data_IF_118111387000
#
_entry.id   IF_118111387000
#
_cell.length_a   1.000
_cell.length_b   1.000
_cell.length_c   1.000
_cell.angle_alpha   90.00
_cell.angle_beta   90.00
_cell.angle_gamma   90.00
#
_symmetry.space_group_name_H-M   'P 1'
#
loop_
_entity.id
_entity.type
_entity.pdbx_description
1 polymer ?
#
# COMPACT_ATOMS: atom_id res chain seq x y z
N UNK A 1 6.22 17.13 -11.67
CA UNK A 1 5.14 17.00 -10.34
C UNK A 1 4.21 16.43 -11.83
N UNK A 2 3.35 15.54 -10.66
CA UNK A 2 2.32 15.03 -11.58
C UNK A 2 1.02 15.47 -10.85
N UNK A 3 0.45 16.10 -11.56
CA UNK A 3 -1.45 16.08 -10.39
C UNK A 3 -1.95 15.47 -9.85
N UNK A 4 -2.22 15.49 -8.65
CA UNK A 4 -3.19 14.32 -7.82
C UNK A 4 -3.89 13.52 -8.52
N UNK A 5 -4.64 13.92 -9.21
CA UNK A 5 -5.34 13.59 -10.31
C UNK A 5 -5.29 12.01 -11.15
N UNK A 6 -4.27 12.81 -11.97
CA UNK A 6 -3.82 12.08 -12.99
C UNK A 6 -2.40 10.62 -12.26
N UNK A 7 -1.95 11.01 -11.27
CA UNK A 7 -1.59 9.86 -10.27
C UNK A 7 -2.42 8.60 -10.12
N UNK A 8 -3.65 9.41 -9.75
CA UNK A 8 -4.45 8.51 -8.65
C UNK A 8 -5.43 7.46 -10.04
N UNK A 9 -5.37 8.15 -11.18
CA UNK A 9 -5.90 7.18 -12.32
C UNK A 9 -5.37 6.47 -12.99
N UNK A 10 -3.73 6.76 -12.73
CA UNK A 10 -2.73 5.40 -13.34
C UNK A 10 -2.28 4.59 -11.97
N UNK A 11 -2.69 4.50 -11.14
CA UNK A 11 -2.40 3.84 -9.77
C UNK A 11 -3.61 2.90 -9.48
N UNK A 12 -4.83 3.38 -10.12
CA UNK A 12 -6.09 2.74 -9.78
C UNK A 12 -5.95 1.75 -11.63
N UNK A 13 -5.74 2.48 -12.25
CA UNK A 13 -5.23 1.49 -13.70
C UNK A 13 -3.89 0.40 -13.53
N UNK A 14 -2.98 0.60 -12.55
CA UNK A 14 -2.22 -0.25 -12.11
C UNK A 14 -2.78 -1.81 -11.20
N UNK A 15 -3.35 -1.09 -10.18
CA UNK A 15 -4.35 -2.12 -9.39
C UNK A 15 -5.55 -2.74 -9.37
N UNK A 16 -5.92 -2.14 -11.05
CA UNK A 16 -7.26 -2.66 -11.28
C UNK A 16 -8.00 -4.47 -11.20
N UNK A 17 -6.50 -4.84 -11.32
CA UNK A 17 -7.08 -6.46 -10.89
C UNK A 17 -7.04 -6.64 -9.97
N UNK A 18 -6.52 -6.52 -8.73
CA UNK A 18 -6.40 -6.71 -7.59
C UNK A 18 -7.62 -6.12 -7.06
N UNK A 19 -8.32 -4.97 -7.36
CA UNK A 19 -9.44 -4.42 -6.52
C UNK A 19 -10.87 -5.05 -7.66
N UNK A 20 -10.49 -5.43 -8.89
CA UNK A 20 -11.31 -6.68 -9.71
C UNK A 20 -11.18 -7.90 -8.91
N UNK A 21 -10.35 -8.57 -8.53
CA UNK A 21 -9.94 -9.70 -7.87
C UNK A 21 -10.85 -9.45 -6.41
N UNK A 22 -10.92 -8.58 -5.62
CA UNK A 22 -11.87 -8.30 -4.48
C UNK A 22 -13.30 -8.88 -4.38
N UNK A 23 -13.95 -7.79 -5.76
CA UNK A 23 -15.39 -8.05 -6.33
C UNK A 23 -16.14 -9.62 -6.62
N UNK A 24 -14.66 -9.99 -7.51
CA UNK A 24 -15.28 -11.70 -7.35
C UNK A 24 -14.97 -12.57 -6.52
N UNK A 25 -14.10 -12.02 -5.36
CA UNK A 25 -13.94 -13.34 -4.32
C UNK A 25 -15.00 -12.52 -3.06
N UNK A 26 -15.76 -11.81 -3.77
CA UNK A 26 -17.48 -11.47 -2.56
C UNK A 26 -16.61 -10.48 -1.23
N UNK A 27 -15.72 -9.35 -1.62
CA UNK A 27 -15.36 -8.49 -0.77
C UNK A 27 -15.39 -7.31 -0.72
N UNK A 28 -15.45 -6.62 0.06
CA UNK A 28 -16.73 -5.36 -0.53
C UNK A 28 -15.12 -4.34 -0.65
N UNK A 29 -15.54 -3.48 -1.88
CA UNK A 29 -13.99 -2.99 -2.46
C UNK A 29 -13.92 -1.44 -1.22
N UNK A 30 -12.35 -1.39 -1.42
CA UNK A 30 -12.04 -0.25 -0.58
C UNK A 30 -12.77 0.91 -1.10
N UNK A 31 -12.50 1.98 -0.33
CA UNK A 31 -13.71 3.54 -0.32
C UNK A 31 -12.52 3.86 -0.86
N UNK A 32 -13.31 5.19 -1.90
CA UNK A 32 -12.20 6.19 -2.83
C UNK A 32 -11.39 6.78 -2.07
N UNK A 33 -11.15 7.36 -0.56
CA UNK A 33 -10.00 7.94 -0.20
C UNK A 33 -8.90 7.14 0.36
N UNK A 34 -9.06 5.44 0.56
CA UNK A 34 -8.29 4.62 0.99
C UNK A 34 -7.71 4.36 -0.30
N UNK A 35 -8.26 4.17 -1.61
CA UNK A 35 -7.68 3.93 -3.20
C UNK A 35 -6.79 5.06 -3.42
N UNK A 36 -7.26 6.11 -2.93
CA UNK A 36 -6.64 7.72 -3.43
C UNK A 36 -5.50 7.92 -2.33
N UNK A 37 -4.96 7.04 -0.90
CA UNK A 37 -4.14 7.79 0.06
C UNK A 37 -2.85 8.06 -0.55
N UNK A 38 -2.30 7.15 -1.22
CA UNK A 38 -0.89 6.81 -1.91
C UNK A 38 -0.82 8.09 -2.93
N UNK A 39 -1.63 8.49 -3.56
CA UNK A 39 -1.83 9.42 -4.80
C UNK A 39 -2.02 10.76 -4.49
N UNK A 40 -2.48 11.33 -3.15
CA UNK A 40 -2.55 12.20 -2.15
C UNK A 40 -0.81 12.48 -1.73
N UNK A 41 0.01 11.67 -1.28
CA UNK A 41 1.38 12.01 -0.80
C UNK A 41 2.26 12.11 -1.75
N UNK A 42 2.56 11.34 -3.42
CA UNK A 42 3.42 10.86 -4.11
C UNK A 42 3.52 11.78 -4.95
N UNK A 43 2.23 12.58 -4.96
CA UNK A 43 1.63 13.96 -5.95
C UNK A 43 2.93 15.02 -6.85
N UNK A 44 3.38 15.23 -5.31
CA UNK A 44 4.31 15.94 -5.68
C UNK A 44 6.09 15.69 -5.32
N UNK A 45 6.10 14.26 -6.07
CA UNK A 45 7.38 13.96 -6.10
C UNK A 45 8.28 13.79 -7.17
N UNK A 46 9.66 14.51 -6.88
CA UNK A 46 10.33 14.98 -7.98
C UNK A 46 10.39 14.39 -9.31
N UNK A 47 10.57 13.08 -9.09
CA UNK A 47 10.67 12.05 -10.42
C UNK A 47 9.22 11.09 -10.54
N UNK A 48 8.82 11.79 -11.63
CA UNK A 48 7.50 10.78 -11.91
C UNK A 48 7.42 9.08 -11.88
N UNK A 49 8.63 8.51 -12.20
CA UNK A 49 8.48 7.41 -12.85
C UNK A 49 8.46 6.63 -11.13
N UNK A 50 9.64 7.08 -10.38
CA UNK A 50 9.80 6.52 -8.96
C UNK A 50 8.95 6.87 -8.17
N UNK A 51 8.43 8.44 -8.21
CA UNK A 51 6.77 8.89 -7.56
C UNK A 51 5.80 7.45 -7.91
N UNK A 52 5.82 7.07 -9.34
CA UNK A 52 4.26 6.57 -9.44
C UNK A 52 4.74 4.63 -8.61
N UNK A 53 6.26 4.06 -8.75
CA UNK A 53 6.76 2.95 -8.56
C UNK A 53 6.21 3.39 -7.08
N UNK A 54 6.33 4.35 -6.05
CA UNK A 54 6.86 4.20 -4.60
C UNK A 54 5.34 4.41 -4.48
N UNK A 55 4.33 5.22 -5.19
CA UNK A 55 3.31 5.09 -4.80
C UNK A 55 2.13 3.92 -4.62
N UNK A 56 2.95 3.50 -5.89
CA UNK A 56 2.08 1.21 -6.49
C UNK A 56 2.11 0.80 -4.73
N UNK A 57 3.83 0.99 -4.98
CA UNK A 57 4.51 -0.01 -3.57
C UNK A 57 3.16 0.70 -2.24
N UNK A 58 3.39 1.60 -1.52
CA UNK A 58 2.67 1.86 -1.00
C UNK A 58 1.37 1.67 -0.89
N UNK A 59 0.78 1.63 -1.76
CA UNK A 59 -0.79 1.57 -2.12
C UNK A 59 -1.15 -0.08 -2.17
N UNK A 60 -0.42 -0.91 -2.47
CA UNK A 60 -0.41 -2.62 -2.34
C UNK A 60 -0.06 -2.68 -0.82
N UNK A 61 1.10 -2.28 0.17
CA UNK A 61 1.30 -2.60 1.04
C UNK A 61 0.29 -2.12 2.21
N UNK A 62 -0.56 -1.01 1.67
CA UNK A 62 -1.63 -0.56 2.46
C UNK A 62 -3.22 -1.73 2.63
N UNK A 63 -3.25 -1.79 0.67
CA UNK A 63 -3.80 -3.24 0.98
C UNK A 63 -3.71 -4.50 1.67
N UNK A 64 -2.48 -5.07 1.46
CA UNK A 64 -2.38 -6.21 2.24
C UNK A 64 -2.34 -5.93 4.02
N UNK A 65 -2.10 -4.84 4.13
CA UNK A 65 -2.16 -4.58 5.91
C UNK A 65 -3.71 -5.06 5.98
N UNK A 66 -4.56 -3.72 5.41
CA UNK A 66 -6.03 -3.70 5.57
C UNK A 66 -6.44 -4.58 5.38
N UNK A 67 -6.53 -5.64 4.86
CA UNK A 67 -7.08 -7.16 4.35
C UNK A 67 -6.86 -7.99 5.52
N UNK A 68 -5.65 -7.98 6.45
CA UNK A 68 -5.96 -8.92 7.12
C UNK A 68 -6.69 -8.33 8.50
N UNK A 69 -7.10 -7.11 8.28
CA UNK A 69 -8.32 -6.64 9.21
C UNK A 69 -9.63 -6.82 9.08
N UNK A 70 -9.75 -7.36 7.77
CA UNK A 70 -11.08 -8.00 6.91
C UNK A 70 -11.30 -9.47 6.98
N UNK A 71 -10.58 -10.34 7.87
CA UNK A 71 -10.21 -11.37 7.70
C UNK A 71 -11.40 -11.84 8.11
N UNK A 72 -12.29 -11.49 8.82
CA UNK A 72 -13.79 -11.82 9.36
C UNK A 72 -14.80 -11.66 8.44
N UNK A 73 -14.79 -10.94 7.15
CA UNK A 73 -15.42 -11.01 6.25
C UNK A 73 -15.09 -11.89 5.14
N UNK A 74 -14.26 -12.42 4.87
CA UNK A 74 -14.02 -13.72 3.80
C UNK A 74 -12.25 -14.08 4.11
N UNK A 75 -12.04 -14.91 5.59
CA UNK A 75 -10.60 -15.24 5.34
C UNK A 75 -9.88 -15.71 4.03
N UNK A 76 -10.27 -16.36 3.45
CA UNK A 76 -9.64 -17.02 1.99
C UNK A 76 -9.43 -16.17 1.44
N UNK A 77 -10.25 -14.99 0.88
CA UNK A 77 -10.33 -14.03 0.43
C UNK A 77 -9.03 -13.37 0.62
N UNK A 78 -9.30 -12.63 1.73
CA UNK A 78 -8.35 -11.37 2.60
C UNK A 78 -7.23 -11.81 2.42
N UNK A 79 -6.74 -13.35 2.91
CA UNK A 79 -5.41 -13.75 2.57
C UNK A 79 -4.92 -14.12 1.17
N UNK A 80 -5.31 -14.81 0.23
CA UNK A 80 -5.45 -14.62 -1.43
C UNK A 80 -4.82 -13.40 -1.63
N UNK A 81 -5.92 -12.60 -1.66
CA UNK A 81 -5.43 -10.91 -1.89
C UNK A 81 -4.23 -10.32 -1.21
N UNK A 82 -4.35 -10.38 0.30
CA UNK A 82 -2.89 -9.99 1.05
C UNK A 82 -1.96 -10.47 0.07
N UNK A 83 -1.36 -11.88 -0.39
CA UNK A 83 -0.21 -12.30 -0.92
C UNK A 83 0.02 -11.90 -2.47
N UNK A 84 -1.04 -11.54 -3.24
CA UNK A 84 -1.56 -10.91 -4.33
C UNK A 84 -0.93 -9.65 -3.93
N UNK A 85 -1.25 -8.74 -2.91
CA UNK A 85 -1.03 -7.43 -3.13
C UNK A 85 0.60 -7.26 -2.62
N UNK A 86 0.94 -7.82 -1.60
CA UNK A 86 2.64 -8.05 -0.92
C UNK A 86 3.89 -8.54 -2.45
N UNK A 87 3.07 -9.75 -2.76
CA UNK A 87 3.31 -9.27 -4.28
C UNK A 87 3.88 -8.09 -5.37
N UNK A 88 2.80 -7.76 -5.58
CA UNK A 88 2.91 -6.21 -6.01
C UNK A 88 3.67 -5.44 -5.54
N UNK A 89 3.63 -5.17 -4.54
CA UNK A 89 4.53 -4.47 -3.25
C UNK A 89 5.53 -4.77 -3.46
N UNK A 90 5.96 -5.96 -3.62
CA UNK A 90 7.39 -6.33 -3.95
C UNK A 90 7.64 -5.66 -5.30
N UNK A 91 6.92 -6.02 -6.54
CA UNK A 91 7.19 -5.56 -7.62
C UNK A 91 7.65 -4.10 -8.04
N UNK A 92 6.80 -3.44 -7.19
CA UNK A 92 6.92 -1.72 -7.55
C UNK A 92 8.03 -1.41 -6.46
N UNK A 93 8.25 -1.48 -5.47
CA UNK A 93 9.50 -1.56 -4.85
C UNK A 93 10.93 -2.00 -5.03
N UNK A 94 11.02 -2.87 -6.00
CA UNK A 94 12.65 -3.55 -6.25
C UNK A 94 13.00 -2.78 -7.46
N UNK A 95 12.56 -1.91 -8.68
CA UNK A 95 12.77 -0.91 -9.14
C UNK A 95 13.23 0.11 -9.31
N UNK A 96 12.76 0.88 -7.72
CA UNK A 96 13.45 1.86 -6.86
C UNK A 96 14.43 1.93 -6.37
N UNK A 97 15.12 -0.05 -6.56
CA UNK A 97 16.51 0.30 -6.18
C UNK A 97 17.23 0.60 -4.63
N UNK A 98 16.21 0.89 -3.91
CA UNK A 98 16.39 1.54 -2.35
C UNK A 98 16.49 0.96 -1.35
N UNK A 99 17.42 0.46 -0.91
CA UNK A 99 18.09 -0.60 0.53
C UNK A 99 16.97 0.21 1.47
N UNK A 100 17.10 1.44 1.75
CA UNK A 100 16.75 2.30 3.00
C UNK A 100 15.36 2.06 2.62
N UNK A 101 14.43 1.95 1.36
CA UNK A 101 13.17 2.34 1.46
C UNK A 101 12.84 0.69 2.48
N UNK A 102 13.48 -0.24 1.88
CA UNK A 102 13.41 -1.69 2.14
C UNK A 102 13.35 -2.36 3.80
N UNK A 103 14.22 -1.13 3.82
CA UNK A 103 14.76 -1.25 5.16
C UNK A 103 13.36 -0.52 6.59
N UNK A 104 13.15 0.65 5.76
CA UNK A 104 11.80 1.44 6.56
C UNK A 104 10.68 0.40 6.62
N UNK A 105 10.00 0.23 5.04
CA UNK A 105 8.71 -1.25 5.02
C UNK A 105 9.13 -2.14 5.81
N UNK A 106 10.57 -2.81 6.13
CA UNK A 106 10.51 -3.92 6.94
C UNK A 106 10.83 -3.95 8.61
N UNK A 107 11.08 -2.36 9.18
CA UNK A 107 10.52 -2.12 10.20
C UNK A 107 9.30 -1.80 10.32
N UNK A 108 8.86 -0.98 9.66
CA UNK A 108 7.35 -1.07 9.98
C UNK A 108 6.46 -2.08 10.21
N UNK A 109 6.75 -3.34 9.04
CA UNK A 109 5.96 -4.62 9.26
C UNK A 109 6.91 -5.21 11.03
N UNK A 110 7.47 -5.10 11.21
CA UNK A 110 7.80 -5.35 12.48
C UNK A 110 7.60 -4.76 13.69
N UNK A 111 7.29 -3.61 13.91
CA UNK A 111 6.79 -2.45 14.57
C UNK A 111 5.10 -3.12 14.66
N UNK A 112 4.60 -3.11 13.40
CA UNK A 112 3.10 -4.14 13.34
C UNK A 112 2.96 -5.27 13.88
N UNK A 113 3.72 -6.04 13.48
CA UNK A 113 3.68 -7.61 13.64
C UNK A 113 3.74 -7.79 14.96
N UNK A 114 4.93 -6.73 16.10
CA UNK A 114 4.76 -6.93 17.55
C UNK A 114 3.51 -6.93 18.40
N UNK A 115 2.50 -5.61 17.67
CA UNK A 115 1.90 -5.33 18.06
C UNK A 115 0.17 -6.01 17.39
N UNK A 116 0.49 -6.90 16.76
CA UNK A 116 -0.27 -7.97 16.25
C UNK A 116 -0.15 -9.38 17.03
N UNK A 117 0.53 -9.63 18.08
CA UNK A 117 0.48 -11.27 18.92
C UNK A 117 -0.05 -10.83 20.03
N UNK A 118 -0.83 -9.22 20.48
CA UNK A 118 -1.65 -9.19 21.22
C UNK A 118 -3.08 -9.12 20.77
N UNK A 119 -3.23 -9.76 19.62
CA UNK A 119 -4.89 -10.09 19.27
C UNK A 119 -5.98 -9.11 19.19
N UNK A 120 -5.01 -7.57 19.29
CA UNK A 120 -6.10 -6.50 19.20
C UNK A 120 -6.29 -5.88 17.97
N UNK A 121 -5.85 -6.05 17.29
CA UNK A 121 -4.80 -5.32 16.27
C UNK A 121 -6.32 -5.13 15.45
N UNK A 122 -5.85 -3.76 15.29
CA UNK A 122 -6.51 -2.75 13.75
C UNK A 122 -4.91 -2.06 13.14
N UNK A 123 -5.34 -2.35 11.87
CA UNK A 123 -4.19 -1.35 11.24
C UNK A 123 -4.46 0.08 11.23
N UNK A 124 -3.84 0.68 11.95
CA UNK A 124 -4.13 2.45 11.63
C UNK A 124 -3.48 3.17 10.93
N UNK A 125 -4.34 3.10 10.09
CA UNK A 125 -4.21 4.39 8.74
C UNK A 125 -3.84 5.72 8.49
N UNK A 126 -3.57 6.49 9.91
CA UNK A 126 -3.13 7.56 10.72
C UNK A 126 -1.36 7.59 10.82
N UNK A 127 -1.33 6.09 11.43
CA UNK A 127 0.19 5.81 11.94
C UNK A 127 0.86 5.30 10.32
N UNK A 128 -0.01 4.81 9.29
CA UNK A 128 0.64 4.48 7.89
C UNK A 128 0.73 5.73 7.22
N UNK A 129 -0.24 6.99 7.35
CA UNK A 129 -0.07 8.25 6.69
C UNK A 129 1.12 9.03 7.15
N UNK A 130 1.65 8.43 8.42
CA UNK A 130 2.73 9.68 8.91
C UNK A 130 3.83 8.60 8.22
N UNK A 131 3.62 7.47 8.00
CA UNK A 131 5.15 6.53 7.14
C UNK A 131 5.22 6.98 5.84
N UNK A 132 4.31 7.44 5.85
CA UNK A 132 4.67 7.55 3.69
C UNK A 132 4.49 8.59 4.22
N UNK A 133 4.47 9.67 4.63
CA UNK A 133 5.52 10.99 4.70
C UNK A 133 6.52 11.15 4.73
N UNK A 134 6.84 10.33 5.44
CA UNK A 134 8.87 9.75 5.84
C UNK A 134 9.33 9.64 4.80
N UNK A 135 8.64 8.60 4.83
CA UNK A 135 9.56 8.37 2.92
C UNK A 135 9.48 9.23 2.13
N UNK A 136 8.63 9.98 1.59
CA UNK A 136 8.50 10.63 0.35
C UNK A 136 9.50 11.86 0.80
N UNK A 137 9.92 12.30 1.52
CA UNK A 137 10.40 13.56 2.46
C UNK A 137 12.01 12.78 2.16
N UNK A 138 12.27 11.69 2.77
CA UNK A 138 13.19 11.98 4.16
C UNK A 138 14.04 10.80 3.22
N UNK A 139 13.80 9.95 2.54
CA UNK A 139 14.25 8.49 2.26
C UNK A 139 14.67 8.53 0.58
N UNK A 140 15.92 8.23 0.75
CA UNK A 140 16.53 8.40 -0.83
C UNK A 140 16.13 7.13 -1.93
N UNK A 141 15.61 7.81 -2.64
CA UNK A 141 14.87 6.78 -4.22
C UNK A 141 15.70 7.20 -5.11
#
# INVERSE_FOLDING_TARGET
MMNKRNLQEKLEALLSDGYGMMAEMGMEPFGEEERSLTAEIFCTYPDIEKGLNLAAAGQCFYCFCSLHNRIEENETAATLLGDYFFSRFSHFLIPLDSRQLIEEFSLYLQEESKDGVDGNRIFDTEKYRIFLNHISSEVEV
#
